data_IF_900217870590
#
_entry.id   IF_900217870590
#
_cell.length_a   1.000
_cell.length_b   1.000
_cell.length_c   1.000
_cell.angle_alpha   90.00
_cell.angle_beta   90.00
_cell.angle_gamma   90.00
#
_symmetry.space_group_name_H-M   'P 1'
#
loop_
_entity.id
_entity.type
_entity.pdbx_description
1 polymer ?
#
# COMPACT_ATOMS: atom_id res chain seq x y z
N UNK A 1 -9.16 -42.41 16.90
CA UNK A 1 -9.49 -41.60 15.22
C UNK A 1 -8.30 -41.94 14.40
N UNK A 2 -8.18 -42.51 13.14
CA UNK A 2 -7.47 -42.72 12.42
C UNK A 2 -6.48 -41.23 12.16
N UNK A 3 -5.26 -40.74 12.79
CA UNK A 3 -4.46 -39.74 12.03
C UNK A 3 -3.77 -39.47 10.72
N UNK A 4 -4.69 -38.58 10.03
CA UNK A 4 -4.50 -37.51 8.77
C UNK A 4 -3.09 -37.30 8.46
N UNK A 5 -2.62 -37.70 6.99
CA UNK A 5 -1.33 -36.93 6.52
C UNK A 5 -1.96 -35.45 5.94
N UNK A 6 -1.03 -34.45 6.78
CA UNK A 6 -1.61 -33.02 6.31
C UNK A 6 -0.87 -32.96 5.02
N UNK A 7 -0.48 -33.81 4.20
CA UNK A 7 0.03 -33.28 2.56
C UNK A 7 -1.02 -33.99 1.65
N UNK A 8 -1.65 -35.56 1.93
CA UNK A 8 -1.96 -36.11 0.67
C UNK A 8 -3.22 -36.88 1.90
N UNK A 9 -3.86 -36.71 2.61
CA UNK A 9 -4.88 -37.34 3.43
C UNK A 9 -4.84 -38.71 3.92
N UNK A 10 -4.25 -39.57 3.48
CA UNK A 10 -3.99 -40.58 3.67
C UNK A 10 -3.59 -40.80 5.38
N UNK A 11 -3.54 -42.19 6.01
CA UNK A 11 -3.63 -43.19 7.39
C UNK A 11 -2.12 -42.26 7.54
N UNK A 12 -1.97 -41.49 8.36
CA UNK A 12 -0.15 -40.98 8.83
C UNK A 12 0.45 -41.88 10.10
N UNK A 13 1.56 -42.08 9.94
CA UNK A 13 2.09 -42.93 10.76
C UNK A 13 3.34 -42.39 11.36
N UNK A 14 3.88 -40.94 10.95
CA UNK A 14 5.25 -40.26 11.25
C UNK A 14 4.50 -39.11 11.63
N UNK A 15 5.10 -38.38 13.26
CA UNK A 15 5.22 -36.81 13.20
C UNK A 15 6.04 -36.26 12.65
N UNK A 16 5.72 -35.02 12.06
CA UNK A 16 6.81 -33.77 12.59
C UNK A 16 7.56 -33.73 13.38
N UNK A 17 9.31 -33.85 13.34
CA UNK A 17 10.21 -33.96 14.35
C UNK A 17 10.24 -32.88 14.84
N UNK A 18 9.67 -31.50 14.75
CA UNK A 18 10.57 -30.37 15.25
C UNK A 18 9.16 -29.83 15.77
N UNK A 19 7.81 -29.81 15.50
CA UNK A 19 6.27 -28.93 16.48
C UNK A 19 5.80 -30.59 16.88
N UNK A 20 6.06 -32.05 17.00
CA UNK A 20 5.38 -33.11 16.57
C UNK A 20 3.47 -32.88 17.10
N UNK A 21 3.31 -32.00 16.24
CA UNK A 21 1.69 -31.74 15.93
C UNK A 21 1.47 -31.81 14.67
N UNK A 22 2.21 -31.57 13.53
CA UNK A 22 1.64 -32.24 12.09
C UNK A 22 1.69 -34.07 12.22
N UNK A 23 1.38 -34.18 11.21
CA UNK A 23 1.58 -36.06 11.13
C UNK A 23 1.42 -36.22 9.45
N UNK A 24 2.27 -37.03 9.41
CA UNK A 24 2.55 -37.72 7.77
C UNK A 24 2.67 -39.04 7.51
N UNK A 25 2.24 -39.51 6.03
CA UNK A 25 2.59 -40.88 5.78
C UNK A 25 4.21 -41.11 5.53
N UNK A 26 4.44 -40.22 4.84
CA UNK A 26 5.95 -40.79 4.99
C UNK A 26 6.84 -39.15 5.03
N UNK A 27 8.41 -39.46 4.77
CA UNK A 27 9.21 -38.26 4.97
C UNK A 27 8.72 -37.31 3.72
N UNK A 28 8.86 -37.94 2.40
CA UNK A 28 8.25 -37.56 0.96
C UNK A 28 7.31 -36.38 1.26
N UNK A 29 5.98 -36.82 2.10
CA UNK A 29 4.68 -36.10 2.31
C UNK A 29 5.33 -35.26 2.89
N UNK A 30 6.04 -35.16 4.16
CA UNK A 30 6.61 -34.13 5.12
C UNK A 30 7.08 -32.76 4.40
N UNK A 31 8.58 -33.42 3.71
CA UNK A 31 9.26 -32.22 2.39
C UNK A 31 8.39 -31.88 1.29
N UNK A 32 6.81 -32.02 1.12
CA UNK A 32 6.41 -32.03 0.11
C UNK A 32 5.37 -30.30 0.90
N UNK A 33 4.86 -30.63 2.13
CA UNK A 33 4.63 -30.14 2.86
C UNK A 33 5.30 -29.08 3.60
N UNK A 34 6.57 -29.25 3.61
CA UNK A 34 7.23 -28.20 4.19
C UNK A 34 7.21 -26.71 4.09
N UNK A 35 6.85 -26.43 3.02
CA UNK A 35 7.50 -25.09 2.58
C UNK A 35 5.86 -24.16 2.85
N UNK A 36 5.09 -25.19 3.18
CA UNK A 36 3.59 -24.43 4.29
C UNK A 36 3.47 -24.49 5.70
N UNK A 37 3.61 -25.76 5.78
CA UNK A 37 4.07 -26.11 7.55
C UNK A 37 5.10 -25.27 8.18
N UNK A 38 6.13 -24.72 7.64
CA UNK A 38 7.08 -24.16 8.32
C UNK A 38 6.41 -23.04 9.52
N UNK A 39 5.80 -22.23 9.19
CA UNK A 39 5.18 -21.29 9.04
C UNK A 39 4.53 -21.54 10.63
N UNK A 40 3.75 -22.74 10.84
CA UNK A 40 3.25 -23.43 11.89
C UNK A 40 3.73 -24.34 13.06
N UNK A 41 5.24 -24.68 12.18
CA UNK A 41 6.46 -25.17 13.28
C UNK A 41 7.11 -24.68 13.99
N UNK A 42 6.38 -24.77 15.06
CA UNK A 42 7.07 -24.42 16.39
C UNK A 42 8.40 -24.81 16.69
N UNK A 43 9.46 -25.27 16.11
CA UNK A 43 10.65 -26.07 16.08
C UNK A 43 11.42 -25.46 16.74
N UNK A 44 11.62 -24.27 16.89
CA UNK A 44 13.05 -23.15 17.09
C UNK A 44 12.59 -22.07 17.12
N UNK A 45 12.35 -21.03 17.87
CA UNK A 45 12.16 -19.78 18.16
C UNK A 45 13.24 -18.73 17.44
N UNK A 46 14.63 -19.29 17.69
CA UNK A 46 15.52 -18.95 17.26
C UNK A 46 16.49 -18.92 15.82
N UNK A 47 15.43 -19.94 15.03
CA UNK A 47 15.70 -19.83 13.74
C UNK A 47 14.86 -19.29 13.02
N UNK A 48 15.15 -17.96 12.57
CA UNK A 48 14.32 -17.40 11.81
C UNK A 48 13.55 -18.24 10.51
N UNK A 49 12.53 -17.80 9.92
CA UNK A 49 11.92 -18.46 8.54
C UNK A 49 12.76 -17.59 7.57
N UNK A 50 13.26 -18.15 6.76
CA UNK A 50 14.07 -17.16 5.51
C UNK A 50 13.31 -16.22 4.40
N UNK A 51 13.42 -15.62 4.22
CA UNK A 51 12.62 -14.67 3.88
C UNK A 51 12.17 -15.58 2.11
N UNK A 52 12.63 -16.23 1.58
CA UNK A 52 12.05 -16.99 0.50
C UNK A 52 10.98 -18.11 1.03
N UNK A 53 10.99 -18.33 1.95
CA UNK A 53 9.78 -19.48 2.48
C UNK A 53 8.63 -18.25 2.38
N UNK A 54 8.63 -16.88 2.90
CA UNK A 54 7.99 -15.71 2.61
C UNK A 54 7.18 -15.10 1.18
N UNK A 55 8.26 -15.04 0.62
CA UNK A 55 7.92 -14.80 -1.25
C UNK A 55 7.24 -16.01 -1.91
N UNK A 56 7.38 -17.71 -1.43
CA UNK A 56 6.93 -18.61 -1.73
C UNK A 56 5.52 -18.47 -1.37
N UNK A 57 4.81 -18.24 0.05
CA UNK A 57 3.72 -18.01 -0.04
C UNK A 57 3.01 -16.91 -0.51
N UNK A 58 4.05 -15.69 -0.65
CA UNK A 58 3.03 -15.21 -1.20
C UNK A 58 2.36 -15.21 -3.11
N UNK A 59 3.52 -16.09 -3.54
CA UNK A 59 3.36 -16.66 -4.86
C UNK A 59 2.26 -17.53 -4.40
N UNK A 60 2.61 -18.93 -3.80
CA UNK A 60 0.94 -19.53 -3.72
C UNK A 60 -0.05 -18.88 -3.49
N UNK A 61 -0.37 -17.56 -2.88
CA UNK A 61 -1.69 -16.67 -2.32
C UNK A 61 -1.65 -15.92 -3.36
N UNK A 62 -1.09 -15.44 -4.70
CA UNK A 62 -1.06 -14.92 -6.00
C UNK A 62 -0.98 -13.10 -4.89
N UNK A 63 -0.52 -12.94 -4.07
CA UNK A 63 -0.43 -11.97 -3.60
C UNK A 63 1.08 -10.88 -3.41
N UNK A 64 1.08 -9.57 -3.43
CA UNK A 64 2.37 -9.46 -3.76
C UNK A 64 3.26 -9.33 -2.02
N UNK A 65 4.20 -9.56 -2.31
CA UNK A 65 5.12 -9.61 -0.71
C UNK A 65 4.70 -8.45 -0.14
N UNK A 66 4.34 -8.47 1.51
CA UNK A 66 4.14 -7.04 2.07
C UNK A 66 5.63 -7.21 3.09
N UNK A 67 6.00 -8.27 3.38
CA UNK A 67 7.14 -8.56 4.50
C UNK A 67 8.32 -7.80 3.95
N UNK A 68 8.71 -6.55 5.01
CA UNK A 68 9.74 -5.84 4.25
C UNK A 68 11.45 -6.16 4.14
N UNK A 69 11.77 -7.61 5.28
CA UNK A 69 13.06 -8.33 4.09
C UNK A 69 12.74 -8.93 3.00
N UNK A 70 11.90 -9.24 3.30
CA UNK A 70 11.38 -10.25 1.66
C UNK A 70 11.20 -9.35 0.51
N UNK A 71 11.03 -8.45 0.90
CA UNK A 71 10.60 -6.63 -0.44
C UNK A 71 11.99 -6.65 -0.99
N UNK A 72 12.69 -6.08 0.60
CA UNK A 72 14.38 -5.85 0.31
C UNK A 72 15.48 -6.71 -0.38
N UNK A 73 15.38 -8.31 0.11
CA UNK A 73 15.90 -9.36 -0.15
C UNK A 73 15.85 -9.77 -2.27
N UNK A 74 14.38 -9.51 -1.97
CA UNK A 74 14.15 -10.01 -3.76
C UNK A 74 13.55 -8.78 -4.74
N UNK A 75 13.95 -7.82 -4.54
CA UNK A 75 13.73 -6.62 -5.48
C UNK A 75 12.64 -5.83 -5.09
N UNK A 76 11.97 -6.07 -4.46
CA UNK A 76 10.62 -5.67 -4.22
C UNK A 76 10.37 -4.28 -4.25
N UNK A 77 11.48 -3.73 -3.10
CA UNK A 77 11.55 -2.16 -2.60
C UNK A 77 12.61 -1.48 -4.05
N UNK A 78 12.98 -2.41 -4.37
CA UNK A 78 13.57 -1.48 -5.61
C UNK A 78 12.94 -1.30 -7.24
N UNK A 79 12.08 -2.38 -7.14
CA UNK A 79 11.07 -2.07 -8.21
C UNK A 79 10.27 -0.85 -8.34
N UNK A 80 9.95 -0.07 -7.29
CA UNK A 80 9.40 1.22 -6.71
C UNK A 80 7.85 1.49 -7.45
N UNK A 81 7.56 0.63 -8.27
CA UNK A 81 6.23 1.06 -9.11
C UNK A 81 5.25 -0.02 -8.84
N UNK A 82 3.82 0.01 -8.62
CA UNK A 82 2.96 -1.23 -8.34
C UNK A 82 3.52 -2.03 -9.70
N UNK A 83 3.18 -1.77 -11.37
CA UNK A 83 3.80 -2.64 -12.00
C UNK A 83 5.19 -3.09 -12.79
N UNK A 84 6.28 -2.66 -12.09
CA UNK A 84 7.13 -3.32 -11.85
C UNK A 84 7.55 -4.63 -10.93
N UNK A 85 6.57 -4.02 -9.82
CA UNK A 85 6.41 -4.91 -8.74
C UNK A 85 5.47 -6.22 -9.07
N UNK A 86 4.75 -5.80 -9.96
CA UNK A 86 3.95 -7.08 -10.71
C UNK A 86 4.38 -7.32 -11.55
N UNK A 87 5.42 -7.10 -12.73
CA UNK A 87 6.66 -7.95 -13.47
C UNK A 87 7.03 -9.10 -12.62
N UNK A 88 8.17 -8.73 -11.65
CA UNK A 88 9.23 -8.82 -10.95
C UNK A 88 8.26 -9.81 -10.16
N UNK A 89 6.98 -9.89 -9.90
CA UNK A 89 6.40 -11.39 -8.87
C UNK A 89 6.10 -11.98 -9.93
N UNK A 90 5.46 -11.59 -11.61
CA UNK A 90 5.28 -12.67 -12.39
C UNK A 90 6.54 -13.86 -12.37
N UNK A 91 7.64 -13.36 -12.47
CA UNK A 91 9.22 -13.45 -12.59
C UNK A 91 8.98 -14.96 -11.21
N UNK A 92 8.66 -14.40 -10.43
CA UNK A 92 9.07 -15.36 -9.08
C UNK A 92 7.97 -16.73 -9.26
N UNK A 93 6.46 -16.22 -9.71
CA UNK A 93 5.80 -17.27 -9.89
C UNK A 93 5.93 -17.90 -10.78
N UNK A 94 6.78 -17.89 -11.69
CA UNK A 94 7.10 -18.51 -13.41
C UNK A 94 7.98 -19.80 -12.26
N UNK A 95 8.98 -18.96 -11.04
CA UNK A 95 10.71 -20.20 -11.07
C UNK A 95 9.88 -20.90 -9.53
N UNK A 96 8.61 -20.25 -8.82
CA UNK A 96 8.49 -21.00 -7.47
C UNK A 96 7.48 -22.08 -7.79
N UNK A 97 6.48 -21.46 -8.50
CA UNK A 97 5.17 -22.42 -8.47
C UNK A 97 4.66 -23.34 -9.70
N UNK A 98 5.40 -22.64 -11.00
CA UNK A 98 5.30 -23.02 -12.29
C UNK A 98 6.23 -23.83 -12.61
N UNK A 99 7.30 -23.90 -11.83
CA UNK A 99 9.17 -24.48 -12.16
C UNK A 99 9.62 -25.48 -10.97
N UNK A 100 8.64 -25.28 -10.07
CA UNK A 100 8.61 -25.80 -8.82
C UNK A 100 10.38 -25.77 -8.19
N UNK A 101 10.91 -24.48 -8.45
CA UNK A 101 12.46 -23.73 -7.79
C UNK A 101 11.86 -24.05 -6.37
N UNK A 102 13.09 -24.66 -5.69
CA UNK A 102 13.01 -24.47 -3.92
C UNK A 102 13.16 -23.34 -3.14
N UNK A 103 12.31 -23.20 -2.52
CA UNK A 103 12.86 -21.45 -1.60
C UNK A 103 14.34 -21.64 -1.07
N UNK A 104 14.42 -23.06 -0.70
CA UNK A 104 16.15 -23.19 -0.73
C UNK A 104 16.95 -22.55 -1.23
N UNK A 105 16.85 -22.69 -2.84
CA UNK A 105 17.84 -22.68 -3.79
C UNK A 105 17.52 -21.28 -3.75
N UNK A 106 16.99 -20.53 -3.61
CA UNK A 106 16.45 -18.98 -4.87
C UNK A 106 17.22 -18.53 -3.42
N UNK A 107 16.92 -18.85 -2.04
CA UNK A 107 17.90 -17.85 -1.14
C UNK A 107 19.25 -18.37 -1.46
N UNK A 108 19.57 -19.36 -1.83
CA UNK A 108 20.76 -19.72 -1.77
C UNK A 108 21.49 -19.23 -2.96
N UNK A 109 21.06 -19.01 -3.92
CA UNK A 109 21.27 -17.89 -5.48
C UNK A 109 21.37 -16.68 -4.86
N UNK A 110 20.35 -16.01 -3.91
CA UNK A 110 20.40 -14.69 -3.22
C UNK A 110 22.00 -14.68 -2.39
N UNK A 111 22.10 -15.49 -1.72
CA UNK A 111 23.28 -14.96 -0.78
C UNK A 111 24.98 -15.46 -1.17
N UNK A 112 24.76 -15.92 -2.29
CA UNK A 112 26.05 -16.44 -3.07
C UNK A 112 25.98 -15.17 -4.53
N UNK A 113 25.31 -14.31 -4.57
CA UNK A 113 25.48 -13.17 -5.50
C UNK A 113 25.03 -14.11 -6.55
N UNK A 114 23.94 -15.11 -6.94
CA UNK A 114 24.16 -15.50 -8.30
C UNK A 114 23.15 -15.22 -8.64
N UNK A 115 22.02 -15.19 -8.00
CA UNK A 115 20.30 -14.90 -8.09
C UNK A 115 19.84 -14.86 -9.74
N UNK A 116 20.85 -13.24 -10.26
CA UNK A 116 20.31 -12.96 -11.90
C UNK A 116 20.95 -13.76 -12.45
N UNK A 117 21.74 -14.55 -12.45
CA UNK A 117 22.75 -15.59 -13.28
C UNK A 117 21.69 -16.83 -13.54
N UNK A 118 21.55 -16.97 -12.24
CA UNK A 118 20.39 -18.49 -12.12
C UNK A 118 19.19 -18.29 -12.63
N UNK A 119 18.50 -17.21 -12.57
CA UNK A 119 17.20 -16.52 -13.71
C UNK A 119 17.69 -16.70 -14.92
N UNK A 120 18.59 -15.89 -15.40
CA UNK A 120 18.92 -16.31 -16.91
C UNK A 120 19.11 -17.56 -17.23
N UNK A 121 20.07 -18.45 -16.76
CA UNK A 121 20.23 -19.58 -17.00
C UNK A 121 18.86 -20.54 -17.25
N UNK A 122 17.82 -20.43 -15.85
CA UNK A 122 16.75 -21.01 -16.05
C UNK A 122 15.67 -20.48 -17.25
N UNK A 123 15.77 -19.60 -17.14
CA UNK A 123 14.51 -19.00 -18.65
C UNK A 123 15.02 -19.17 -19.97
N UNK A 124 16.67 -19.24 -20.37
CA UNK A 124 17.27 -19.52 -21.17
C UNK A 124 17.06 -20.89 -22.13
N UNK A 125 16.73 -21.84 -20.64
CA UNK A 125 16.69 -23.00 -21.06
C UNK A 125 15.13 -23.51 -21.39
N UNK A 126 14.73 -22.59 -20.95
CA UNK A 126 12.94 -22.44 -21.74
C UNK A 126 12.94 -21.86 -23.29
N UNK A 127 11.90 -22.32 -24.40
CA UNK A 127 11.36 -22.35 -24.99
C UNK A 127 10.86 -21.18 -25.13
N UNK A 128 11.32 -19.73 -26.75
CA UNK A 128 10.90 -18.52 -26.48
C UNK A 128 9.29 -18.25 -26.13
N UNK A 129 8.41 -19.48 -26.45
CA UNK A 129 7.10 -19.55 -26.52
C UNK A 129 6.52 -19.33 -25.21
N UNK A 130 7.27 -20.42 -24.28
CA UNK A 130 6.65 -20.47 -22.72
C UNK A 130 7.68 -19.65 -21.69
N UNK A 131 8.73 -18.68 -22.10
CA UNK A 131 9.83 -17.80 -22.11
C UNK A 131 8.74 -16.80 -20.72
N UNK A 132 7.63 -16.33 -21.32
CA UNK A 132 6.86 -15.50 -20.75
C UNK A 132 7.14 -13.92 -21.02
N UNK A 133 6.48 -12.69 -20.62
CA UNK A 133 6.40 -11.65 -21.16
C UNK A 133 7.41 -11.01 -20.10
N UNK A 134 7.45 -11.49 -18.69
CA UNK A 134 8.23 -11.18 -17.78
C UNK A 134 9.74 -11.44 -17.81
N UNK A 135 10.02 -12.01 -18.68
CA UNK A 135 11.80 -12.19 -18.71
C UNK A 135 12.63 -11.33 -19.31
N UNK A 136 11.96 -11.02 -20.67
CA UNK A 136 12.68 -9.90 -21.43
C UNK A 136 12.62 -8.63 -20.47
N UNK A 137 11.35 -8.15 -19.98
CA UNK A 137 11.30 -7.12 -18.65
C UNK A 137 12.75 -7.48 -18.24
N UNK A 138 12.78 -8.61 -17.19
CA UNK A 138 13.85 -8.66 -16.49
C UNK A 138 15.22 -7.90 -16.57
N UNK A 139 15.33 -8.95 -18.38
CA UNK A 139 16.65 -8.36 -18.91
C UNK A 139 16.74 -6.86 -18.41
N UNK A 140 16.39 -6.09 -18.80
CA UNK A 140 16.36 -4.69 -19.04
C UNK A 140 16.39 -3.92 -17.80
N UNK A 141 16.16 -4.66 -17.08
CA UNK A 141 15.42 -4.11 -15.35
C UNK A 141 16.39 -4.76 -14.24
N UNK A 142 17.53 -5.73 -14.19
CA UNK A 142 18.51 -6.16 -13.52
C UNK A 142 19.02 -5.45 -12.37
N UNK A 143 19.08 -4.15 -12.62
CA UNK A 143 19.42 -2.97 -11.58
C UNK A 143 18.38 -3.39 -10.39
N UNK A 144 17.34 -4.07 -10.50
CA UNK A 144 16.19 -4.29 -9.47
C UNK A 144 16.48 -5.46 -8.36
N UNK A 145 17.62 -6.26 -8.55
CA UNK A 145 18.21 -7.64 -8.19
C UNK A 145 19.57 -7.41 -7.80
N UNK A 146 20.40 -6.30 -8.78
CA UNK A 146 21.88 -5.57 -8.57
C UNK A 146 22.11 -4.77 -8.80
N UNK A 147 22.24 -3.76 -7.09
CA UNK A 147 22.48 -2.31 -7.09
C UNK A 147 23.87 -1.79 -7.96
N UNK A 148 24.47 -2.67 -7.97
CA UNK A 148 25.89 -2.54 -8.75
C UNK A 148 25.89 -2.47 -10.04
N UNK A 149 24.88 -3.07 -10.67
CA UNK A 149 23.89 -2.40 -12.33
C UNK A 149 23.44 -1.21 -11.95
N UNK A 150 23.73 -0.24 -13.17
CA UNK A 150 23.21 1.06 -12.99
C UNK A 150 23.20 1.21 -14.45
N UNK A 151 21.52 1.07 -14.14
CA UNK A 151 20.90 1.15 -15.46
C UNK A 151 21.17 2.63 -16.06
N UNK A 152 21.36 2.55 -17.39
CA UNK A 152 22.07 3.27 -18.63
C UNK A 152 21.13 5.19 -18.25
N UNK A 153 20.38 4.78 -17.53
CA UNK A 153 19.28 5.82 -17.36
C UNK A 153 18.20 5.47 -16.14
N UNK A 154 18.35 6.53 -14.94
CA UNK A 154 17.37 5.92 -14.20
C UNK A 154 15.91 6.01 -14.47
N UNK A 155 15.38 4.29 -14.22
CA UNK A 155 14.22 4.31 -14.19
C UNK A 155 13.00 5.14 -14.12
N UNK A 156 13.25 5.68 -12.86
CA UNK A 156 12.55 6.32 -12.22
C UNK A 156 12.31 7.95 -12.83
N UNK A 157 13.33 7.86 -13.35
CA UNK A 157 13.07 9.02 -14.04
C UNK A 157 12.35 8.97 -15.43
N UNK A 158 12.79 8.18 -15.98
CA UNK A 158 12.02 7.70 -17.23
C UNK A 158 10.67 7.25 -17.46
N UNK A 159 10.43 6.91 -16.36
CA UNK A 159 8.84 6.87 -15.74
C UNK A 159 8.41 8.37 -15.77
N UNK A 160 8.69 8.88 -14.83
CA UNK A 160 8.13 10.22 -14.51
C UNK A 160 7.90 11.35 -15.75
N UNK A 161 9.81 10.89 -16.68
CA UNK A 161 9.29 12.06 -17.90
C UNK A 161 8.30 11.32 -18.92
N UNK A 162 7.98 10.34 -19.62
CA UNK A 162 6.79 9.91 -19.64
C UNK A 162 5.33 10.30 -19.80
N UNK A 163 5.10 10.65 -18.16
CA UNK A 163 4.45 11.80 -17.45
C UNK A 163 4.25 13.02 -17.59
N UNK A 164 5.39 13.28 -18.06
CA UNK A 164 5.89 15.10 -18.24
C UNK A 164 5.74 15.61 -19.74
N UNK A 165 5.91 14.29 -20.60
CA UNK A 165 5.56 14.79 -21.63
C UNK A 165 4.07 14.82 -22.02
N UNK A 166 3.27 13.67 -21.44
CA UNK A 166 2.08 13.77 -21.90
C UNK A 166 1.29 14.68 -21.02
N UNK A 167 1.62 15.59 -19.71
CA UNK A 167 1.28 16.72 -19.61
C UNK A 167 1.58 17.76 -20.15
N UNK A 168 2.39 17.55 -21.97
CA UNK A 168 3.52 18.85 -22.25
C UNK A 168 3.90 19.88 -21.90
N UNK A 169 4.60 19.57 -20.43
CA UNK A 169 5.32 19.72 -20.37
C UNK A 169 6.56 20.11 -20.57
N UNK A 170 7.39 21.26 -20.02
CA UNK A 170 8.44 21.95 -21.07
C UNK A 170 9.76 21.35 -20.88
N UNK A 171 10.10 21.05 -22.55
CA UNK A 171 11.63 19.54 -22.25
C UNK A 171 12.42 19.80 -21.20
N UNK A 172 12.68 18.58 -20.55
CA UNK A 172 13.83 18.75 -19.61
C UNK A 172 14.99 17.81 -20.14
N UNK A 173 16.74 18.38 -19.79
CA UNK A 173 17.60 17.07 -20.37
C UNK A 173 17.87 16.64 -19.22
N UNK A 174 17.49 16.34 -17.73
CA UNK A 174 17.85 15.93 -16.40
C UNK A 174 17.15 15.45 -15.26
N UNK A 175 17.36 15.49 -13.91
CA UNK A 175 16.42 14.95 -13.24
C UNK A 175 16.92 16.32 -12.24
N UNK A 176 17.92 16.91 -12.04
CA UNK A 176 18.09 18.34 -11.61
C UNK A 176 17.03 19.50 -11.75
N UNK A 177 16.98 19.19 -13.40
CA UNK A 177 16.44 19.91 -14.43
C UNK A 177 14.23 20.45 -13.69
N UNK A 178 14.39 18.74 -14.06
CA UNK A 178 12.85 18.02 -13.59
C UNK A 178 12.56 18.87 -12.31
N UNK A 179 13.46 18.57 -11.25
CA UNK A 179 12.99 18.85 -9.61
C UNK A 179 13.24 19.92 -9.78
N UNK A 180 14.08 20.92 -10.27
CA UNK A 180 13.89 22.92 -10.18
C UNK A 180 12.67 23.15 -10.74
N UNK A 181 12.20 22.75 -11.56
CA UNK A 181 10.99 23.08 -12.68
C UNK A 181 9.69 22.63 -11.65
N UNK A 182 9.82 21.14 -11.49
CA UNK A 182 8.51 20.71 -10.48
C UNK A 182 8.59 21.50 -9.65
N UNK A 183 9.50 21.90 -8.41
CA UNK A 183 9.43 22.30 -7.47
C UNK A 183 9.24 23.64 -7.39
N UNK A 184 9.55 24.51 -8.84
CA UNK A 184 8.83 25.87 -8.98
C UNK A 184 6.96 25.92 -9.22
N UNK A 185 6.73 24.75 -9.25
CA UNK A 185 4.79 24.64 -9.52
C UNK A 185 4.67 24.77 -7.95
N UNK A 186 3.16 25.58 -8.04
CA UNK A 186 2.20 25.66 -7.07
C UNK A 186 1.80 24.34 -6.18
N UNK A 187 1.60 23.99 -5.45
CA UNK A 187 1.58 22.84 -4.35
C UNK A 187 0.23 21.99 -5.14
N UNK A 188 -0.97 22.83 -5.44
CA UNK A 188 -1.86 22.37 -6.15
C UNK A 188 -1.91 21.46 -7.42
N UNK A 189 -0.82 22.13 -8.16
CA UNK A 189 -0.29 21.34 -9.25
C UNK A 189 0.65 20.46 -9.36
N UNK A 190 1.32 20.30 -8.65
CA UNK A 190 2.19 19.27 -7.82
C UNK A 190 1.79 17.50 -7.53
N UNK A 191 0.17 18.29 -6.77
CA UNK A 191 -0.46 17.14 -6.48
C UNK A 191 -1.38 16.81 -7.39
N UNK A 192 -1.79 17.26 -8.26
CA UNK A 192 -2.59 17.35 -9.69
C UNK A 192 -1.89 16.28 -10.36
N UNK A 193 -0.38 16.91 -10.62
CA UNK A 193 0.79 15.93 -11.45
C UNK A 193 1.05 14.44 -10.67
N UNK A 194 0.74 14.47 -9.18
CA UNK A 194 1.10 12.96 -8.62
C UNK A 194 -0.25 12.59 -9.35
N UNK A 195 -1.43 12.96 -9.43
CA UNK A 195 -2.84 11.82 -9.58
C UNK A 195 -2.35 11.35 -11.08
N UNK A 196 -2.11 12.25 -11.84
CA UNK A 196 -1.68 11.89 -13.15
C UNK A 196 -0.72 11.03 -13.67
N UNK A 197 0.38 10.89 -12.68
CA UNK A 197 1.27 9.87 -12.21
C UNK A 197 0.08 8.17 -11.77
N UNK A 198 -0.11 8.52 -10.55
CA UNK A 198 -1.00 7.35 -9.96
C UNK A 198 -1.66 6.71 -11.59
N UNK A 199 -2.86 7.63 -12.14
CA UNK A 199 -3.27 6.83 -13.44
C UNK A 199 -2.90 6.57 -14.63
N UNK A 200 -1.50 7.05 -14.95
CA UNK A 200 -0.89 6.47 -16.20
C UNK A 200 -0.23 5.06 -15.63
N UNK A 201 0.37 4.99 -14.48
CA UNK A 201 0.85 3.66 -14.20
C UNK A 201 0.05 2.72 -13.37
N UNK A 202 -1.69 2.93 -13.01
CA UNK A 202 -2.56 2.39 -12.95
C UNK A 202 -2.68 2.32 -11.18
N UNK A 203 -1.52 3.00 -10.49
CA UNK A 203 -1.41 2.49 -9.01
C UNK A 203 -2.04 3.60 -8.35
N UNK A 204 -2.42 2.75 -7.44
CA UNK A 204 -3.44 3.28 -6.49
C UNK A 204 -2.65 4.30 -5.09
N UNK A 205 -2.90 5.63 -4.82
CA UNK A 205 -2.55 6.25 -3.99
C UNK A 205 -2.45 5.32 -2.63
N UNK A 206 -1.35 5.83 -1.76
CA UNK A 206 -1.44 5.13 -0.42
C UNK A 206 -1.54 6.17 0.70
N UNK A 207 -1.98 5.92 1.99
CA UNK A 207 -2.34 6.20 3.07
C UNK A 207 -0.72 7.28 3.90
N UNK A 208 0.23 7.18 2.88
CA UNK A 208 1.82 8.03 2.93
C UNK A 208 1.71 9.23 2.09
N UNK A 209 0.76 8.76 1.26
CA UNK A 209 0.55 10.12 0.14
C UNK A 209 -0.23 10.64 0.71
N UNK A 210 -0.13 12.73 0.53
CA UNK A 210 -1.31 12.93 0.68
C UNK A 210 -2.38 13.34 -0.20
N UNK A 211 -1.84 12.60 -1.76
CA UNK A 211 -2.72 12.75 -2.64
C UNK A 211 -4.10 11.74 -2.44
N UNK A 212 -3.68 10.50 -1.31
CA UNK A 212 -4.81 9.69 -0.86
C UNK A 212 -5.57 10.28 -0.42
N UNK A 213 -5.73 11.50 0.40
CA UNK A 213 -6.34 12.52 0.64
C UNK A 213 -7.10 13.69 0.16
N UNK A 214 -6.51 14.11 -0.50
CA UNK A 214 -6.22 15.23 -1.14
C UNK A 214 -7.53 14.60 -2.57
N UNK A 215 -7.58 13.76 -3.13
CA UNK A 215 -8.35 13.40 -3.94
C UNK A 215 -9.52 12.34 -3.44
N UNK A 216 -9.94 12.13 -2.37
CA UNK A 216 -10.58 11.14 -1.57
C UNK A 216 -10.90 9.64 -2.02
N UNK A 217 -9.31 9.23 -2.49
CA UNK A 217 -9.24 7.64 -1.43
C UNK A 217 -9.57 7.77 -0.34
N UNK A 218 -8.97 8.47 0.35
CA UNK A 218 -8.95 8.00 1.91
C UNK A 218 -10.48 7.63 2.57
N UNK A 219 -11.86 8.52 1.54
CA UNK A 219 -12.69 8.36 1.87
C UNK A 219 -13.56 7.01 1.38
N UNK A 220 -12.86 6.28 0.41
CA UNK A 220 -13.32 4.62 0.09
C UNK A 220 -12.88 4.05 1.87
N UNK A 221 -14.38 3.36 1.23
CA UNK A 221 -14.82 2.44 2.01
C UNK A 221 -13.28 1.26 2.03
N UNK A 222 -13.03 0.51 0.67
CA UNK A 222 -12.09 -0.19 0.62
C UNK A 222 -11.16 -0.65 -0.83
N UNK A 223 -10.62 -0.84 -1.08
CA UNK A 223 -9.63 -0.53 -2.33
C UNK A 223 -10.23 -0.95 -3.32
N UNK A 224 -11.60 -1.66 -3.67
CA UNK A 224 -12.32 -1.79 -4.81
C UNK A 224 -13.02 -0.52 -5.09
N UNK A 225 -13.45 0.26 -4.24
CA UNK A 225 -13.87 1.44 -4.29
C UNK A 225 -13.17 2.50 -4.58
N UNK A 226 -11.65 2.43 -3.91
CA UNK A 226 -10.33 3.38 -4.27
C UNK A 226 -10.31 3.07 -5.83
N UNK A 227 -10.34 1.59 -6.37
CA UNK A 227 -9.86 1.24 -8.05
C UNK A 227 -10.90 1.62 -8.54
N UNK A 228 -11.99 2.17 -8.51
CA UNK A 228 -13.54 2.56 -8.97
C UNK A 228 -13.24 4.02 -9.05
N UNK A 229 -12.58 4.63 -8.20
CA UNK A 229 -12.49 6.45 -8.31
C UNK A 229 -11.11 6.54 -8.79
N UNK A 230 -9.97 5.42 -9.00
CA UNK A 230 -9.09 5.60 -9.61
C UNK A 230 -9.43 5.10 -11.08
N UNK A 231 -10.07 4.59 -11.85
CA UNK A 231 -10.65 4.35 -13.27
C UNK A 231 -11.63 5.97 -13.04
N UNK A 232 -12.32 6.08 -12.17
CA UNK A 232 -13.51 7.33 -13.15
C UNK A 232 -11.93 8.46 -13.25
N UNK A 233 -11.29 9.05 -12.64
CA UNK A 233 -10.51 9.88 -12.60
C UNK A 233 -9.33 9.43 -14.02
N UNK A 234 -8.85 8.26 -14.55
CA UNK A 234 -8.27 7.91 -15.63
C UNK A 234 -9.40 8.04 -16.94
N UNK A 235 -10.58 7.82 -16.73
CA UNK A 235 -11.57 8.24 -17.92
C UNK A 235 -11.43 9.96 -17.99
N UNK A 236 -11.44 10.48 -16.91
CA UNK A 236 -11.24 12.29 -17.40
C UNK A 236 -10.14 12.56 -18.03
N UNK A 237 -9.08 11.89 -17.58
CA UNK A 237 -7.68 12.01 -17.54
C UNK A 237 -7.14 11.90 -19.08
N UNK A 238 -7.29 10.37 -19.49
CA UNK A 238 -6.98 9.83 -20.62
C UNK A 238 -7.88 9.62 -21.79
N UNK A 239 -9.11 9.37 -21.20
CA UNK A 239 -10.23 9.19 -22.41
C UNK A 239 -10.75 10.98 -22.69
N UNK A 240 -10.68 11.55 -21.54
CA UNK A 240 -11.80 12.66 -21.54
C UNK A 240 -10.52 13.93 -22.20
N UNK A 241 -9.28 13.24 -22.04
CA UNK A 241 -8.22 14.34 -22.51
C UNK A 241 -7.60 15.20 -21.55
N UNK A 242 -8.11 15.29 -20.77
CA UNK A 242 -7.77 16.69 -19.94
C UNK A 242 -6.53 16.87 -19.34
N UNK A 243 -6.67 18.47 -20.16
CA UNK A 243 -5.08 19.04 -19.83
C UNK A 243 -5.02 19.43 -18.36
N UNK A 244 -3.35 18.60 -17.62
CA UNK A 244 -3.22 19.80 -16.48
C UNK A 244 -4.18 20.47 -15.92
N UNK A 245 -3.09 21.96 -15.98
CA UNK A 245 -3.68 23.02 -16.49
C UNK A 245 -5.03 22.93 -16.21
N UNK A 246 -5.92 22.55 -17.11
CA UNK A 246 -7.33 22.72 -16.71
C UNK A 246 -8.06 21.46 -15.35
N UNK A 247 -7.62 20.67 -15.09
CA UNK A 247 -7.51 19.98 -14.40
C UNK A 247 -7.30 20.28 -12.85
N UNK A 248 -6.37 21.03 -12.76
CA UNK A 248 -5.49 21.76 -11.36
C UNK A 248 -6.83 23.03 -11.07
N UNK A 249 -7.09 23.90 -12.32
CA UNK A 249 -8.18 24.86 -12.20
C UNK A 249 -9.31 24.52 -11.86
N UNK A 250 -9.88 23.69 -12.13
CA UNK A 250 -11.19 22.56 -11.70
C UNK A 250 -10.74 22.38 -10.56
N UNK A 251 -10.08 21.81 -10.09
CA UNK A 251 -9.65 21.30 -8.72
C UNK A 251 -9.89 21.99 -7.42
N UNK A 252 -8.27 23.46 -7.81
CA UNK A 252 -8.02 24.30 -6.97
C UNK A 252 -9.94 25.07 -6.86
N UNK A 253 -11.02 25.44 -7.94
CA UNK A 253 -12.20 25.86 -7.81
C UNK A 253 -13.27 24.69 -7.02
N UNK A 254 -12.64 23.87 -6.54
CA UNK A 254 -13.82 22.72 -5.90
C UNK A 254 -14.53 22.33 -6.99
N UNK A 255 -14.49 22.35 -8.17
CA UNK A 255 -15.15 21.80 -9.33
C UNK A 255 -15.00 20.23 -9.84
N UNK A 256 -14.37 19.37 -9.04
CA UNK A 256 -14.10 18.21 -9.33
C UNK A 256 -15.27 17.34 -10.16
N UNK A 257 -16.81 17.67 -9.19
CA UNK A 257 -17.98 16.79 -9.64
C UNK A 257 -17.93 17.49 -11.17
N UNK A 258 -17.79 18.63 -11.43
CA UNK A 258 -17.85 19.01 -12.85
C UNK A 258 -16.94 18.31 -14.09
N UNK A 259 -15.50 17.73 -13.81
CA UNK A 259 -15.15 17.12 -14.60
C UNK A 259 -16.10 15.71 -14.69
N UNK A 260 -16.23 14.73 -13.95
CA UNK A 260 -17.05 13.51 -13.81
C UNK A 260 -17.91 13.62 -14.21
N UNK A 261 -19.25 14.94 -14.51
CA UNK A 261 -20.11 15.20 -15.17
C UNK A 261 -19.65 15.00 -16.57
N UNK A 262 -18.77 15.79 -17.20
CA UNK A 262 -18.52 15.78 -18.56
C UNK A 262 -18.37 14.75 -19.21
N UNK A 263 -17.56 13.36 -18.36
CA UNK A 263 -17.34 11.84 -18.51
C UNK A 263 -18.58 10.91 -18.15
N UNK A 264 -19.52 11.33 -17.95
CA UNK A 264 -20.42 10.59 -17.45
C UNK A 264 -20.31 9.65 -16.21
N UNK A 265 -19.59 9.82 -15.71
CA UNK A 265 -18.80 9.16 -14.46
C UNK A 265 -19.44 9.37 -13.01
N UNK A 266 -20.04 10.52 -12.90
CA UNK A 266 -20.66 11.06 -11.73
C UNK A 266 -21.56 10.21 -10.56
N UNK A 267 -22.69 9.64 -11.94
CA UNK A 267 -23.40 8.81 -10.74
C UNK A 267 -22.75 7.04 -10.08
N UNK A 268 -21.67 6.92 -10.68
CA UNK A 268 -20.34 6.03 -10.10
C UNK A 268 -20.03 6.60 -8.93
N UNK A 269 -19.08 7.69 -9.29
CA UNK A 269 -18.31 8.13 -8.20
C UNK A 269 -19.30 8.59 -6.62
N UNK A 270 -20.57 9.47 -7.29
CA UNK A 270 -21.16 10.02 -5.84
C UNK A 270 -21.68 8.21 -5.56
N UNK A 271 -22.30 7.46 -5.85
CA UNK A 271 -22.55 5.99 -5.76
C UNK A 271 -21.16 5.57 -4.37
N UNK A 272 -20.42 6.34 -4.38
CA UNK A 272 -18.88 5.43 -3.35
C UNK A 272 -19.50 6.40 -2.24
N UNK A 273 -19.29 5.77 -0.67
CA UNK A 273 -19.41 6.19 -0.08
C UNK A 273 -19.41 7.50 0.36
N UNK A 274 -19.21 8.55 1.37
CA UNK A 274 -19.10 10.05 1.75
C UNK A 274 -18.34 10.67 0.39
N UNK A 275 -18.29 9.86 -0.75
CA UNK A 275 -17.69 10.98 -1.77
C UNK A 275 -18.31 12.30 -2.04
N UNK A 276 -20.07 12.08 -1.88
CA UNK A 276 -20.60 12.99 -2.69
C UNK A 276 -20.36 14.72 -1.00
N UNK A 277 -20.44 14.24 0.21
CA UNK A 277 -19.70 15.04 0.85
C UNK A 277 -18.41 15.41 0.59
N UNK A 278 -17.61 14.63 0.47
CA UNK A 278 -16.38 14.83 -0.30
C UNK A 278 -16.00 16.15 -1.19
N UNK A 279 -16.99 15.73 -1.87
CA UNK A 279 -16.72 16.85 -3.42
C UNK A 279 -17.48 17.64 -3.49
N UNK A 280 -18.68 17.74 -2.75
CA UNK A 280 -19.47 19.09 -2.89
C UNK A 280 -19.37 19.99 -1.48
N UNK A 281 -18.00 19.63 -0.63
CA UNK A 281 -18.04 20.82 0.04
C UNK A 281 -16.55 21.13 0.25
N UNK A 282 -16.11 21.93 -0.74
CA UNK A 282 -14.83 22.20 -1.49
C UNK A 282 -14.26 22.84 -1.18
N UNK A 283 -14.25 24.10 0.11
CA UNK A 283 -14.02 24.90 1.19
C UNK A 283 -13.06 24.47 1.68
N UNK A 284 -12.56 23.47 2.12
CA UNK A 284 -11.89 22.63 2.93
C UNK A 284 -12.13 20.99 3.26
N UNK A 285 -11.32 19.94 3.36
CA UNK A 285 -11.32 18.84 3.15
C UNK A 285 -11.19 18.24 4.73
N UNK A 286 -12.15 17.80 5.23
CA UNK A 286 -12.61 17.21 6.31
C UNK A 286 -11.46 16.66 7.37
N UNK A 287 -10.83 17.07 8.28
CA UNK A 287 -9.60 16.71 9.27
C UNK A 287 -9.96 15.21 9.89
N UNK A 288 -10.80 14.54 9.29
CA UNK A 288 -11.06 12.74 10.01
C UNK A 288 -10.22 12.65 8.75
N UNK A 289 -10.16 12.94 7.41
CA UNK A 289 -9.45 11.65 6.21
C UNK A 289 -8.30 12.14 6.41
N UNK A 290 -7.20 12.95 7.17
CA UNK A 290 -5.87 13.19 7.30
C UNK A 290 -5.87 12.18 8.58
N UNK A 291 -6.76 11.94 9.76
CA UNK A 291 -6.35 11.58 11.02
C UNK A 291 -6.66 10.15 10.46
N UNK A 292 -7.46 9.35 9.38
CA UNK A 292 -7.29 7.92 8.70
C UNK A 292 -5.84 8.07 8.16
N UNK A 293 -5.24 8.76 7.41
CA UNK A 293 -4.16 8.59 6.74
C UNK A 293 -3.00 8.70 8.01
N UNK A 294 -3.05 9.22 8.73
CA UNK A 294 -2.20 9.39 9.88
C UNK A 294 -1.94 8.09 10.91
N UNK A 295 -3.10 7.38 11.29
CA UNK A 295 -2.98 6.34 12.15
C UNK A 295 -3.04 5.21 11.32
N UNK A 296 -2.56 4.91 10.33
CA UNK A 296 -2.12 3.74 9.57
C UNK A 296 -0.99 3.75 8.90
N UNK A 297 -0.26 4.89 9.11
CA UNK A 297 1.21 4.89 8.87
C UNK A 297 1.74 4.52 10.19
N UNK A 298 3.14 3.86 10.11
CA UNK A 298 4.33 3.15 10.80
C UNK A 298 4.84 4.12 12.16
N UNK A 299 4.78 3.40 13.07
CA UNK A 299 5.04 4.60 14.23
C UNK A 299 6.83 4.99 13.30
N UNK A 300 7.19 6.28 13.67
CA UNK A 300 8.23 6.79 13.63
C UNK A 300 8.74 7.06 12.23
N UNK A 301 7.57 7.00 11.43
CA UNK A 301 7.95 7.44 9.61
C UNK A 301 6.51 8.14 9.25
N UNK A 302 6.24 9.76 10.30
CA UNK A 302 4.95 10.04 10.63
C UNK A 302 5.21 11.70 10.36
N UNK A 303 4.57 11.80 8.98
CA UNK A 303 4.31 12.87 8.55
C UNK A 303 2.74 13.52 8.99
N UNK A 304 2.83 14.37 10.19
CA UNK A 304 1.50 14.82 11.15
C UNK A 304 1.30 15.80 10.31
N UNK A 305 0.26 15.89 9.23
CA UNK A 305 -1.05 16.88 8.95
C UNK A 305 -1.05 17.97 10.44
N UNK A 306 -0.72 19.22 10.25
CA UNK A 306 -1.17 20.11 11.12
C UNK A 306 -2.58 20.06 12.02
N UNK A 307 -3.56 19.50 11.47
CA UNK A 307 -5.39 19.64 11.68
C UNK A 307 -5.50 18.64 12.37
N UNK A 308 -4.43 17.11 12.22
CA UNK A 308 -4.97 16.09 13.07
C UNK A 308 -4.04 16.11 14.38
N UNK A 309 -3.00 16.77 14.89
CA UNK A 309 -2.52 17.81 15.72
C UNK A 309 -3.70 18.15 16.87
N UNK A 310 -4.13 19.04 16.15
CA UNK A 310 -5.33 20.10 17.33
C UNK A 310 -6.23 19.50 17.31
N UNK A 311 -6.74 19.14 15.96
CA UNK A 311 -8.59 17.95 16.07
C UNK A 311 -8.61 17.20 16.59
N UNK A 312 -7.67 16.14 17.08
CA UNK A 312 -7.81 15.09 17.47
C UNK A 312 -7.42 14.73 18.77
N UNK A 313 -6.52 15.33 19.05
CA UNK A 313 -5.48 15.44 20.21
C UNK A 313 -4.40 14.84 20.67
N UNK A 314 -3.47 14.70 19.04
CA UNK A 314 -2.25 14.49 19.28
C UNK A 314 -1.22 15.54 20.08
N UNK A 315 -1.38 16.67 19.95
CA UNK A 315 -0.77 17.74 20.04
C UNK A 315 -0.72 17.38 21.86
N UNK A 316 -1.85 17.27 22.51
CA UNK A 316 -2.16 17.00 24.03
C UNK A 316 -0.60 15.86 24.72
N UNK A 317 -0.83 14.60 23.42
CA UNK A 317 0.81 13.82 23.99
C UNK A 317 1.96 14.32 24.15
N UNK A 318 2.24 15.92 23.88
CA UNK A 318 3.52 16.26 24.06
C UNK A 318 4.65 15.80 23.44
N UNK A 319 4.45 14.84 22.73
CA UNK A 319 5.42 14.25 21.88
C UNK A 319 5.83 12.59 23.04
N UNK A 320 5.23 12.52 23.67
CA UNK A 320 5.55 11.35 24.51
C UNK A 320 4.74 10.03 23.50
N UNK A 321 6.02 9.27 22.70
CA UNK A 321 5.34 8.17 22.16
C UNK A 321 4.47 7.28 23.00
N UNK A 322 3.79 6.47 23.93
CA UNK A 322 3.34 6.07 24.38
C UNK A 322 1.97 6.24 24.58
N UNK A 323 1.83 7.50 24.76
CA UNK A 323 0.30 8.40 24.52
C UNK A 323 0.04 8.69 23.23
N UNK A 324 1.10 8.85 22.17
CA UNK A 324 0.66 8.94 20.55
C UNK A 324 0.26 7.67 20.13
N UNK A 325 0.90 6.59 20.68
CA UNK A 325 0.57 5.06 20.31
C UNK A 325 -0.52 4.76 21.06
N UNK A 326 -1.21 4.83 21.64
CA UNK A 326 -2.45 4.94 22.69
C UNK A 326 -3.43 5.84 21.85
N UNK A 327 -3.00 6.95 21.60
CA UNK A 327 -4.12 7.69 20.80
C UNK A 327 -4.48 7.02 19.17
N UNK A 328 -3.17 7.26 18.80
CA UNK A 328 -3.50 5.89 16.99
C UNK A 328 -4.27 4.79 17.38
N UNK A 329 -4.20 3.50 18.38
CA UNK A 329 -4.53 2.73 18.86
C UNK A 329 -5.88 2.80 18.48
N UNK A 330 -6.57 3.84 19.49
CA UNK A 330 -7.67 3.82 19.80
C UNK A 330 -8.47 4.60 18.53
N UNK A 331 -8.04 5.53 17.78
CA UNK A 331 -8.62 5.68 16.41
C UNK A 331 -8.52 5.03 15.44
N UNK A 332 -7.60 4.09 15.15
CA UNK A 332 -7.71 2.82 14.62
C UNK A 332 -8.52 1.97 14.92
N UNK A 333 -9.24 1.54 16.05
CA UNK A 333 -9.88 0.76 16.76
C UNK A 333 -11.21 1.44 16.12
N UNK A 334 -11.70 2.86 15.95
CA UNK A 334 -12.94 3.63 15.38
C UNK A 334 -12.70 3.13 14.06
N UNK A 335 -12.20 3.58 13.65
CA UNK A 335 -12.35 3.13 11.92
C UNK A 335 -12.31 1.70 11.57
N UNK A 336 -11.89 0.80 12.11
CA UNK A 336 -12.30 -0.33 12.40
C UNK A 336 -13.21 -0.75 12.85
N UNK A 337 -14.24 -0.49 13.57
CA UNK A 337 -15.37 -0.62 14.49
C UNK A 337 -16.34 -0.55 13.42
N UNK A 338 -17.74 -1.40 12.96
CA UNK A 338 -18.48 -2.02 11.57
C UNK A 338 -19.75 -0.47 12.26
N UNK A 339 -19.48 -0.19 13.43
CA UNK A 339 -21.06 0.55 13.59
C UNK A 339 -20.29 1.84 13.62
N UNK A 340 -18.95 2.46 13.30
CA UNK A 340 -18.42 3.58 12.95
C UNK A 340 -18.31 4.56 11.83
N UNK A 341 -18.92 5.87 12.02
CA UNK A 341 -19.25 6.56 10.71
C UNK A 341 -18.16 7.95 10.81
N UNK A 342 -17.17 7.74 9.53
CA UNK A 342 -16.15 8.71 9.53
C UNK A 342 -16.41 10.10 9.87
N UNK A 343 -17.52 10.48 9.25
CA UNK A 343 -18.26 12.07 9.59
C UNK A 343 -19.08 12.46 10.68
N UNK A 344 -19.55 11.02 11.23
CA UNK A 344 -19.92 11.46 12.76
C UNK A 344 -18.59 12.02 13.38
N UNK A 345 -17.43 10.98 13.78
CA UNK A 345 -16.50 11.31 14.26
C UNK A 345 -15.64 12.70 14.32
N UNK A 346 -15.86 13.14 12.90
CA UNK A 346 -15.77 14.74 12.40
C UNK A 346 -16.71 15.43 13.26
N UNK A 347 -18.01 15.19 13.05
CA UNK A 347 -18.88 16.18 13.60
C UNK A 347 -18.58 15.92 15.48
N UNK A 348 -18.44 14.83 15.89
CA UNK A 348 -17.79 14.66 17.29
C UNK A 348 -16.41 15.75 17.20
N UNK A 349 -15.83 15.99 16.71
CA UNK A 349 -14.62 16.45 16.49
C UNK A 349 -15.11 18.25 16.96
N UNK A 350 -15.58 18.86 15.72
CA UNK A 350 -16.41 19.97 15.84
C UNK A 350 -16.85 20.64 16.66
N UNK A 351 -17.69 19.77 17.55
CA UNK A 351 -18.83 19.75 18.35
C UNK A 351 -17.77 19.69 19.93
N UNK A 352 -16.49 19.40 19.78
CA UNK A 352 -15.54 18.79 21.17
C UNK A 352 -16.51 17.73 21.81
N UNK A 353 -16.79 16.45 20.99
CA UNK A 353 -17.50 15.13 21.75
C UNK A 353 -16.64 14.60 21.33
N UNK A 354 -15.17 14.02 21.17
CA UNK A 354 -15.02 13.44 20.78
C UNK A 354 -14.38 12.10 21.77
N UNK A 355 -14.42 12.26 22.77
CA UNK A 355 -14.55 11.38 23.84
C UNK A 355 -15.84 10.51 24.27
N UNK A 356 -16.98 11.19 24.16
CA UNK A 356 -18.09 10.61 24.13
C UNK A 356 -18.22 9.76 22.93
N UNK A 357 -18.29 9.90 21.98
CA UNK A 357 -18.48 9.29 20.61
C UNK A 357 -17.34 8.14 20.87
N UNK A 358 -16.16 8.21 21.10
CA UNK A 358 -15.04 7.13 20.89
C UNK A 358 -15.76 5.97 22.04
N UNK A 359 -15.92 6.60 23.44
CA UNK A 359 -16.57 5.36 24.32
C UNK A 359 -17.73 5.15 24.15
N UNK A 360 -18.18 5.97 23.44
CA UNK A 360 -19.93 5.20 22.94
C UNK A 360 -19.26 3.75 21.85
N UNK A 361 -18.70 3.61 21.08
CA UNK A 361 -18.18 2.56 20.66
C UNK A 361 -17.42 1.43 21.33
N UNK A 362 -16.52 1.92 21.44
CA UNK A 362 -15.54 0.99 22.53
C UNK A 362 -15.50 0.56 23.35
N UNK A 363 -16.22 1.35 24.49
CA UNK A 363 -16.43 1.46 26.02
C UNK A 363 -15.43 0.92 26.31
N UNK A 364 -14.53 2.00 26.90
CA UNK A 364 -13.48 2.06 27.45
C UNK A 364 -13.00 1.53 28.81
N UNK A 365 -12.14 0.81 29.12
CA UNK A 365 -12.06 0.86 30.63
C UNK A 365 -11.28 1.96 31.53
N UNK A 366 -12.09 1.71 32.66
CA UNK A 366 -11.74 3.08 33.75
C UNK A 366 -10.17 3.73 33.77
N UNK A 367 -8.95 2.63 33.63
CA UNK A 367 -7.60 3.17 33.17
C UNK A 367 -7.33 4.03 32.48
N UNK A 368 -7.93 3.81 30.94
CA UNK A 368 -7.01 4.28 29.77
C UNK A 368 -8.35 5.58 29.51
N UNK A 369 -9.88 5.13 29.63
CA UNK A 369 -10.91 6.10 29.75
C UNK A 369 -10.10 7.75 30.43
N UNK A 370 -9.78 7.60 31.33
CA UNK A 370 -9.82 8.78 32.35
C UNK A 370 -8.18 8.96 31.38
N UNK A 371 -7.21 9.05 30.55
CA UNK A 371 -6.23 9.82 29.92
C UNK A 371 -6.71 9.93 28.78
N UNK A 372 -7.39 9.05 27.26
CA UNK A 372 -8.26 9.33 26.72
C UNK A 372 -8.96 10.96 26.45
N UNK A 373 -9.80 10.72 27.88
CA UNK A 373 -10.43 11.77 27.87
C UNK A 373 -9.89 12.87 28.42
N UNK A 374 -8.72 13.20 28.95
CA UNK A 374 -7.82 14.46 28.84
C UNK A 374 -6.83 14.40 26.74
N UNK A 375 -6.64 13.70 26.83
CA UNK A 375 -5.39 13.51 25.38
C UNK A 375 -7.06 13.92 24.68
N UNK A 376 -7.83 13.15 24.33
CA UNK A 376 -8.84 13.64 23.18
C UNK A 376 -9.82 15.03 23.03
N UNK A 377 -9.30 16.24 24.26
CA UNK A 377 -9.80 17.69 24.37
C UNK A 377 -8.66 18.38 22.52
N UNK A 378 -9.73 19.09 22.35
CA UNK A 378 -9.54 19.98 21.22
C UNK A 378 -9.91 21.68 21.85
N UNK A 379 -9.69 22.21 20.85
CA UNK A 379 -10.55 23.82 20.97
C UNK A 379 -12.15 24.00 20.89
N UNK A 380 -12.71 23.00 20.35
CA UNK A 380 -13.61 23.23 19.70
C UNK A 380 -15.19 22.74 20.40
N UNK A 381 -16.35 23.09 20.81
CA UNK A 381 -16.79 24.41 19.61
C UNK A 381 -16.33 25.40 19.22
N UNK A 382 -15.29 25.83 18.68
CA UNK A 382 -15.04 27.61 18.54
C UNK A 382 -16.38 28.33 18.91
N UNK A 383 -15.83 29.55 19.71
CA UNK A 383 -16.77 30.44 19.93
C UNK A 383 -17.65 31.05 18.78
N UNK A 384 -18.49 31.66 18.42
CA UNK A 384 -19.26 32.32 17.45
C UNK A 384 -18.34 33.34 17.07
N UNK A 385 -17.50 33.80 16.06
CA UNK A 385 -16.87 34.75 15.92
C UNK A 385 -17.15 35.97 15.34
#
# INVERSE_FOLDING_TARGET
MPRKCYDCGETASKQCAGCKKAWYCSEKCQRSNWKRHIFDCKRDPSKPIITAYRLYLAVIRDILPDDEETCEDYGFTRAHSFPNQTKLFGLYIALLKFHEVEPIALHRWRKQGILIQEIKKFFENLTPLTRGQYYPWFLENQYILDPSWQPLQDPVFDEVMKIWRFVNAPAVDSIEEFRKIHGSWEPSKRSCFTLYHSVLIGGLPNYRQDEWVTFGFAACPNQHCESLLLRSYSTIIIDGKCPLDEFTRKFKAGRLIALFQRCKMQDQVLGIPYMKDFLEDSSSINSVWWLKAYVYQDPGQEDMHPAVGVDYGINNCRGVGEFIALVKDTYKKVFDHPQSDHLELHKACITGQIYPYVDSLLKLKKKDAKFLKRLLQNPYPLPDL
#
